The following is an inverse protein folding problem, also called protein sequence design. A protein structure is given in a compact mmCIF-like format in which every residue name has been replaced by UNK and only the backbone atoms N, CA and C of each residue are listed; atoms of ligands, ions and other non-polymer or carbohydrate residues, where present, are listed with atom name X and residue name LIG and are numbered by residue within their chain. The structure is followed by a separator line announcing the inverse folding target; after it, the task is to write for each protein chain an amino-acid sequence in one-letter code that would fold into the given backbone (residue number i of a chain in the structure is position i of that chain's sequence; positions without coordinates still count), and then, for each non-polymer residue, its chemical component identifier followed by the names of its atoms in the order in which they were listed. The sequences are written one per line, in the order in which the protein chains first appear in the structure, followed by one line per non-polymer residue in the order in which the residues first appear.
data_IF_131499506787
#
_entry.id   IF_131499506787
#
_cell.length_a   1.000
_cell.length_b   1.000
_cell.length_c   1.000
_cell.angle_alpha   90.00
_cell.angle_beta   90.00
_cell.angle_gamma   90.00
#
_symmetry.space_group_name_H-M   'P 1'
#
loop_
_entity.id
_entity.type
_entity.pdbx_description
1 polymer ?
#
# COMPACT_ATOMS: atom_id res chain seq x y z
N UNK A 1 -10.02 -11.56 -1.49
CA UNK A 1 -9.02 -11.81 -1.04
C UNK A 1 -9.06 -13.31 -0.48
N UNK A 2 -9.63 -12.93 0.88
CA UNK A 2 -9.49 -13.78 1.86
C UNK A 2 -10.66 -14.87 1.40
N UNK A 3 -12.11 -14.07 1.30
CA UNK A 3 -13.23 -15.00 1.08
C UNK A 3 -13.03 -15.42 -0.43
N UNK A 4 -12.43 -14.50 -1.27
CA UNK A 4 -11.83 -15.50 -2.67
C UNK A 4 -11.20 -16.58 -2.46
N UNK A 5 -10.35 -16.61 -0.70
CA UNK A 5 -9.60 -18.09 -1.07
C UNK A 5 -10.69 -19.23 0.00
N UNK A 6 -11.54 -18.89 0.45
CA UNK A 6 -12.62 -19.41 1.06
C UNK A 6 -12.16 -19.30 2.55
N UNK A 7 -12.20 -18.30 3.38
CA UNK A 7 -11.90 -18.03 4.15
C UNK A 7 -12.22 -16.95 4.94
N UNK A 8 -12.89 -16.57 6.13
CA UNK A 8 -13.10 -15.76 6.71
C UNK A 8 -11.95 -15.11 8.03
N UNK A 9 -11.04 -13.97 7.61
CA UNK A 9 -9.95 -13.67 8.41
C UNK A 9 -10.13 -13.61 10.10
N UNK A 10 -9.72 -13.83 11.03
CA UNK A 10 -9.79 -13.25 12.39
C UNK A 10 -9.25 -12.52 12.47
N UNK A 11 -9.82 -10.92 12.81
CA UNK A 11 -9.28 -9.78 13.23
C UNK A 11 -9.28 -9.57 14.53
N UNK A 12 -8.03 -8.82 15.35
CA UNK A 12 -7.78 -8.83 16.62
C UNK A 12 -8.06 -7.15 16.70
N UNK A 13 -7.29 -6.70 15.86
CA UNK A 13 -6.40 -5.38 15.47
C UNK A 13 -7.01 -5.23 14.24
N UNK A 14 -7.58 -3.67 14.41
CA UNK A 14 -7.73 -2.93 12.73
C UNK A 14 -7.23 -1.68 12.99
N UNK A 15 -6.90 -1.06 11.89
CA UNK A 15 -6.43 0.35 12.11
C UNK A 15 -5.34 0.08 10.59
N UNK A 16 -5.46 1.75 10.48
CA UNK A 16 -5.01 2.42 9.14
C UNK A 16 -3.81 2.99 9.28
N UNK A 17 -3.43 2.95 10.55
CA UNK A 17 -1.82 3.81 10.46
C UNK A 17 -1.06 2.06 10.95
N UNK A 18 -0.14 2.67 9.33
CA UNK A 18 1.06 1.49 9.10
C UNK A 18 2.18 0.89 9.97
N UNK A 19 2.63 2.27 10.51
CA UNK A 19 3.59 2.57 12.08
C UNK A 19 3.12 1.43 12.84
N UNK A 20 1.87 1.93 13.37
CA UNK A 20 1.24 0.96 14.34
C UNK A 20 0.82 -0.57 13.85
N UNK A 21 0.97 -0.55 12.48
CA UNK A 21 0.39 -2.43 12.25
C UNK A 21 2.14 -3.44 12.50
N UNK A 22 2.86 -2.49 12.01
CA UNK A 22 4.33 -2.72 11.59
C UNK A 22 4.61 -3.17 13.16
N UNK A 23 4.82 -2.41 14.50
CA UNK A 23 4.71 -2.01 15.83
C UNK A 23 3.98 -3.36 16.20
N UNK A 24 2.83 -3.98 15.94
CA UNK A 24 2.18 -5.16 16.60
C UNK A 24 2.75 -6.12 16.07
N UNK A 25 2.97 -6.34 14.68
CA UNK A 25 3.76 -7.24 13.96
C UNK A 25 4.87 -7.67 14.77
N UNK A 26 5.83 -6.74 14.57
CA UNK A 26 7.01 -6.57 15.52
C UNK A 26 7.61 -7.28 17.13
N UNK A 27 5.89 -6.87 17.77
CA UNK A 27 5.74 -7.58 19.04
C UNK A 27 5.32 -8.44 19.11
N UNK A 28 5.18 -9.43 18.34
CA UNK A 28 4.61 -10.52 17.97
C UNK A 28 3.17 -10.95 18.29
N UNK A 29 2.01 -9.66 17.63
CA UNK A 29 1.19 -9.64 18.07
C UNK A 29 0.46 -10.46 17.18
N UNK A 30 0.52 -10.55 15.99
CA UNK A 30 0.07 -11.11 14.79
C UNK A 30 0.63 -11.50 13.42
N UNK A 31 0.28 -11.42 12.61
CA UNK A 31 0.46 -11.27 11.05
C UNK A 31 -0.31 -10.08 10.61
N UNK A 32 0.17 -9.45 9.09
CA UNK A 32 -0.46 -8.05 8.65
C UNK A 32 -0.09 -8.68 7.16
N UNK A 33 -0.83 -7.73 6.09
CA UNK A 33 -0.98 -7.98 4.97
C UNK A 33 -1.14 -6.27 4.52
N UNK A 34 0.21 -5.60 4.44
CA UNK A 34 0.40 -4.33 3.91
C UNK A 34 0.80 -4.05 2.16
N UNK A 35 0.60 -2.84 1.80
CA UNK A 35 0.95 -2.42 0.42
C UNK A 35 2.63 -2.43 0.31
N UNK A 36 3.14 -3.05 -0.76
CA UNK A 36 4.57 -3.05 -0.87
C UNK A 36 5.24 -1.88 -0.51
N UNK A 37 4.63 -0.13 -1.01
CA UNK A 37 5.18 0.60 -0.94
C UNK A 37 5.37 1.14 0.80
N UNK A 38 4.46 0.92 1.60
CA UNK A 38 4.65 1.29 3.03
C UNK A 38 5.65 0.36 3.66
N UNK A 39 5.53 -0.61 2.98
CA UNK A 39 6.69 -1.62 4.05
C UNK A 39 8.52 -0.90 3.73
N UNK A 40 8.44 -0.99 1.99
CA UNK A 40 9.62 0.28 1.55
C UNK A 40 9.58 1.31 2.34
N UNK A 41 8.97 2.07 2.40
CA UNK A 41 9.10 3.25 3.27
C UNK A 41 9.65 3.00 4.64
N UNK A 42 8.71 2.59 5.67
CA UNK A 42 8.88 2.05 6.91
C UNK A 42 9.95 1.57 7.42
N UNK A 43 10.49 0.66 6.75
CA UNK A 43 11.52 -0.60 6.55
C UNK A 43 11.56 -1.08 8.06
N UNK A 44 10.27 -1.49 9.01
CA UNK A 44 10.35 -2.11 9.70
C UNK A 44 11.18 -3.11 10.59
N UNK A 45 11.77 -2.65 11.82
CA UNK A 45 12.21 -3.87 12.48
C UNK A 45 11.96 -4.75 13.34
N UNK A 46 12.84 -6.14 13.13
CA UNK A 46 11.90 -7.49 13.59
C UNK A 46 10.96 -7.66 13.06
N UNK A 47 10.41 -7.45 11.93
CA UNK A 47 9.37 -8.15 10.83
C UNK A 47 10.24 -8.67 9.73
N UNK A 48 9.57 -10.38 9.34
CA UNK A 48 10.09 -10.93 8.51
C UNK A 48 8.82 -10.64 7.26
N UNK A 49 9.08 -9.96 5.84
CA UNK A 49 8.12 -10.26 4.62
C UNK A 49 8.31 -10.95 4.24
N UNK A 50 7.04 -11.55 3.89
CA UNK A 50 7.12 -12.79 2.97
C UNK A 50 6.21 -11.67 1.60
N UNK A 51 6.47 -12.77 0.30
CA UNK A 51 4.97 -12.04 -1.02
C UNK A 51 4.02 -13.34 -1.00
N UNK A 52 3.28 -12.45 -1.18
CA UNK A 52 1.83 -13.15 -1.25
C UNK A 52 1.95 -13.72 -2.60
N UNK A 53 1.18 -15.14 -2.60
CA UNK A 53 1.16 -15.93 -3.65
C UNK A 53 -0.57 -16.47 -4.09
N UNK A 54 -1.39 -16.21 -4.59
CA UNK A 54 -1.28 -15.19 -5.84
C UNK A 54 -0.82 -14.11 -5.40
N UNK A 55 0.02 -13.07 -6.07
CA UNK A 55 0.10 -11.56 -6.01
C UNK A 55 -1.31 -10.80 -6.42
N UNK A 56 -1.34 -9.76 -5.33
CA UNK A 56 -2.27 -9.23 -4.96
C UNK A 56 -2.13 -7.39 -5.52
N UNK A 57 -2.61 -7.17 -6.81
CA UNK A 57 -2.22 -5.75 -7.22
C UNK A 57 -3.03 -4.93 -6.91
N UNK A 58 -3.15 -3.58 -6.59
CA UNK A 58 -3.64 -2.78 -6.29
C UNK A 58 -3.20 -1.60 -7.27
N UNK A 59 -3.98 -0.66 -7.75
CA UNK A 59 -4.39 0.34 -8.92
C UNK A 59 -3.95 2.28 -8.13
N UNK A 60 -2.81 2.52 -8.38
CA UNK A 60 -2.91 3.82 -7.93
C UNK A 60 -2.66 4.97 -9.45
N UNK A 61 -3.93 5.22 -9.11
CA UNK A 61 -4.34 6.58 -10.53
C UNK A 61 -4.11 8.13 -10.03
N UNK A 62 -3.63 8.94 -10.73
CA UNK A 62 -3.90 10.51 -10.21
C UNK A 62 -4.78 10.89 -11.49
N UNK A 63 -5.41 11.46 -10.99
CA UNK A 63 -6.75 12.24 -12.24
C UNK A 63 -6.87 13.85 -11.62
N UNK A 64 -7.04 14.30 -12.85
CA UNK A 64 -7.03 16.08 -12.48
C UNK A 64 -8.99 15.98 -13.75
N UNK A 65 -9.56 17.42 -13.67
CA UNK A 65 -10.57 17.55 -14.52
C UNK A 65 -9.71 17.91 -15.84
N UNK A 66 -11.09 17.45 -16.97
CA UNK A 66 -10.30 18.15 -18.42
C UNK A 66 -9.78 19.59 -18.34
N UNK A 67 -10.71 20.53 -17.89
CA UNK A 67 -10.19 22.31 -17.91
C UNK A 67 -9.16 22.44 -16.90
N UNK A 68 -8.25 21.48 -16.37
CA UNK A 68 -7.38 21.71 -15.29
C UNK A 68 -6.13 21.29 -16.28
N UNK A 69 -6.58 19.90 -16.73
CA UNK A 69 -5.13 19.28 -17.82
C UNK A 69 -4.37 20.48 -18.48
N UNK A 70 -4.54 21.25 -18.51
CA UNK A 70 -3.96 22.61 -19.92
C UNK A 70 -3.04 23.44 -18.73
N UNK A 71 -3.45 23.53 -17.17
CA UNK A 71 -2.61 24.62 -16.77
C UNK A 71 -1.31 23.57 -16.43
N UNK A 72 0.02 24.10 -16.79
CA UNK A 72 1.20 23.78 -16.70
C UNK A 72 1.90 23.08 -15.29
N UNK A 73 1.40 23.93 -14.76
CA UNK A 73 1.44 23.27 -13.35
C UNK A 73 0.94 22.07 -12.92
N UNK A 74 -0.51 21.61 -13.25
CA UNK A 74 -0.80 20.05 -12.47
C UNK A 74 -0.22 19.15 -13.94
N UNK A 75 -0.40 19.78 -15.79
CA UNK A 75 0.77 18.68 -16.63
C UNK A 75 1.93 18.48 -15.96
N UNK A 76 2.45 19.01 -15.42
CA UNK A 76 3.85 19.39 -15.08
C UNK A 76 3.98 18.13 -13.27
N UNK A 77 2.86 18.21 -12.48
CA UNK A 77 2.95 17.31 -11.64
C UNK A 77 2.54 15.92 -11.78
N UNK A 78 1.50 15.61 -12.49
CA UNK A 78 0.93 14.61 -13.15
C UNK A 78 2.36 14.04 -14.32
N UNK A 79 2.96 14.47 -14.62
CA UNK A 79 4.12 13.79 -15.73
C UNK A 79 4.89 13.42 -14.70
N UNK A 80 5.41 14.08 -13.29
CA UNK A 80 6.42 13.62 -12.52
C UNK A 80 5.72 12.33 -11.73
N UNK A 81 4.29 11.99 -11.07
CA UNK A 81 3.81 11.33 -10.58
C UNK A 81 3.70 9.69 -11.44
N UNK A 82 3.74 9.84 -12.70
CA UNK A 82 3.87 8.81 -13.85
C UNK A 82 5.06 8.57 -13.89
N UNK A 83 6.08 9.07 -13.62
CA UNK A 83 7.50 9.02 -13.96
C UNK A 83 7.93 8.26 -12.79
N UNK A 84 7.34 8.78 -11.48
CA UNK A 84 7.75 8.12 -10.14
C UNK A 84 7.54 6.77 -10.09
N UNK A 85 5.84 6.51 -10.49
CA UNK A 85 5.03 5.16 -10.89
C UNK A 85 5.61 4.27 -11.37
N UNK A 86 6.65 4.54 -12.80
CA UNK A 86 7.22 3.37 -13.62
C UNK A 86 8.59 3.21 -12.84
N UNK A 87 9.01 2.83 -11.53
CA UNK A 87 9.68 2.60 -10.68
C UNK A 87 9.21 1.40 -10.12
#
# INVERSE_FOLDING_TARGET
MCETAGFTPRIDFATDDYPAVAGLVGAGLGVAVLPQLAVESLRPRGVRTVALEPAVRREIVALTLPDLAQVPAVTATLEKLAAAAAR
#
